data_IF_363367216569
#
_entry.id   IF_363367216569
#
_cell.length_a   1.000
_cell.length_b   1.000
_cell.length_c   1.000
_cell.angle_alpha   90.00
_cell.angle_beta   90.00
_cell.angle_gamma   90.00
#
_symmetry.space_group_name_H-M   'P 1'
#
loop_
_entity.id
_entity.type
_entity.pdbx_description
1 polymer ?
#
# COMPACT_ATOMS: atom_id res chain seq x y z
N UNK A 1 20.02 -21.32 4.19
CA UNK A 1 19.27 -20.10 5.09
C UNK A 1 19.14 -19.06 4.59
N UNK A 2 17.98 -17.95 5.09
CA UNK A 2 17.15 -16.97 3.93
C UNK A 2 18.23 -15.90 5.33
N UNK A 3 18.45 -14.58 4.01
CA UNK A 3 19.17 -13.18 4.57
C UNK A 3 17.56 -12.22 4.16
N UNK A 4 17.29 -11.27 4.90
CA UNK A 4 15.93 -10.09 4.04
C UNK A 4 16.44 -9.18 4.62
N UNK A 5 16.71 -8.47 3.98
CA UNK A 5 16.95 -6.77 3.80
C UNK A 5 16.19 -6.16 3.88
N UNK A 6 15.24 -5.71 4.39
CA UNK A 6 14.06 -4.61 4.73
C UNK A 6 14.54 -3.04 4.36
N UNK A 7 13.82 -2.34 3.74
CA UNK A 7 13.58 -1.14 3.36
C UNK A 7 14.80 -0.19 3.03
N UNK A 8 15.79 -1.46 2.08
CA UNK A 8 17.29 -1.25 1.93
C UNK A 8 17.22 -0.06 0.81
N UNK A 9 17.17 1.46 1.54
CA UNK A 9 16.40 2.47 0.37
C UNK A 9 17.91 3.51 0.04
N UNK A 10 18.89 3.23 0.81
CA UNK A 10 19.77 4.12 1.00
C UNK A 10 20.52 4.03 -0.05
N UNK A 11 20.84 4.85 -1.03
CA UNK A 11 21.79 4.45 -2.00
C UNK A 11 23.11 4.64 -1.65
N UNK A 12 23.79 4.94 -0.74
CA UNK A 12 25.07 4.99 -0.11
C UNK A 12 25.35 3.91 0.25
N UNK A 13 24.33 2.87 0.86
CA UNK A 13 25.08 1.67 1.10
C UNK A 13 25.28 0.80 -0.08
N UNK A 14 25.89 -0.14 0.41
CA UNK A 14 27.12 -0.88 -0.34
C UNK A 14 26.53 -2.02 0.26
N UNK A 15 25.59 -3.13 -0.55
CA UNK A 15 25.19 -4.15 0.08
C UNK A 15 26.37 -5.24 0.31
N UNK A 16 26.72 -5.12 -0.80
CA UNK A 16 28.01 -6.38 -1.32
C UNK A 16 28.91 -6.73 0.05
N UNK A 17 29.19 -5.14 1.14
CA UNK A 17 29.68 -5.81 2.64
C UNK A 17 29.13 -6.50 3.19
N UNK A 18 27.98 -6.94 3.28
CA UNK A 18 26.68 -7.05 3.85
C UNK A 18 26.43 -9.00 3.07
N UNK A 19 26.76 -9.01 2.39
CA UNK A 19 26.65 -10.04 1.40
C UNK A 19 27.33 -11.47 1.82
N UNK A 20 26.75 -12.40 2.15
CA UNK A 20 28.01 -13.59 2.53
C UNK A 20 28.22 -14.36 1.09
N UNK A 21 29.91 -14.57 1.56
CA UNK A 21 30.65 -15.00 0.38
C UNK A 21 30.04 -16.98 0.64
N UNK A 22 28.73 -17.30 -0.07
CA UNK A 22 28.93 -18.65 -0.13
C UNK A 22 27.80 -18.81 -1.35
N UNK A 23 27.72 -20.06 -1.91
CA UNK A 23 26.60 -20.83 -2.95
C UNK A 23 25.58 -21.30 -2.54
N UNK A 24 25.08 -20.90 -1.02
CA UNK A 24 24.21 -21.87 -0.74
C UNK A 24 22.83 -20.15 0.52
N UNK A 25 21.74 -20.70 0.09
CA UNK A 25 21.00 -19.65 0.96
C UNK A 25 20.10 -18.48 -0.28
N UNK A 26 19.48 -18.12 0.38
CA UNK A 26 18.44 -17.20 0.00
C UNK A 26 18.62 -15.94 -0.19
N UNK A 27 18.65 -14.86 -0.97
CA UNK A 27 18.45 -13.34 0.04
C UNK A 27 17.21 -12.52 -0.48
N UNK A 28 16.58 -12.00 -0.04
CA UNK A 28 15.28 -11.19 -0.42
C UNK A 28 15.23 -9.67 -0.08
N UNK A 29 15.47 -8.99 -0.72
CA UNK A 29 15.57 -7.65 -0.68
C UNK A 29 14.38 -6.67 -1.12
N UNK A 30 13.41 -5.70 -0.22
CA UNK A 30 13.14 -4.91 -0.18
C UNK A 30 13.43 -3.29 -0.30
N UNK A 31 13.19 -2.72 -1.49
CA UNK A 31 13.78 -1.45 -1.36
C UNK A 31 12.92 -0.32 -2.38
N UNK A 32 12.52 0.84 -2.25
CA UNK A 32 11.71 2.08 -2.93
C UNK A 32 12.84 2.64 -3.82
N UNK A 33 14.45 2.03 -4.31
CA UNK A 33 15.61 2.31 -4.60
C UNK A 33 15.64 1.60 -5.74
N UNK A 34 15.23 1.63 -7.01
CA UNK A 34 15.28 0.72 -7.96
C UNK A 34 16.67 0.36 -8.60
N UNK A 35 18.01 1.06 -7.93
CA UNK A 35 19.10 0.76 -8.61
C UNK A 35 19.74 -0.48 -7.85
N UNK A 36 18.72 -0.76 -6.60
CA UNK A 36 19.36 -2.07 -6.29
C UNK A 36 19.46 -3.39 -6.86
N UNK A 37 18.24 -3.19 -8.03
CA UNK A 37 18.23 -4.19 -9.06
C UNK A 37 19.51 -4.79 -8.81
N UNK A 38 21.06 -3.94 -8.91
CA UNK A 38 22.56 -4.38 -9.45
C UNK A 38 22.46 -5.25 -8.83
N UNK A 39 22.11 -6.02 -7.46
CA UNK A 39 22.36 -7.11 -6.63
C UNK A 39 21.48 -8.40 -6.52
N UNK A 40 20.49 -8.18 -7.25
CA UNK A 40 19.28 -9.07 -7.10
C UNK A 40 19.49 -9.74 -8.46
N UNK A 41 19.68 -11.16 -8.61
CA UNK A 41 19.55 -11.98 -9.67
C UNK A 41 17.97 -12.10 -10.75
N UNK A 42 17.49 -11.86 -10.11
CA UNK A 42 15.86 -11.19 -10.00
C UNK A 42 15.43 -10.20 -9.45
N UNK A 43 14.35 -9.55 -9.95
CA UNK A 43 13.63 -8.48 -9.56
C UNK A 43 12.14 -8.34 -9.88
N UNK A 44 11.22 -7.77 -9.16
CA UNK A 44 9.93 -7.55 -9.71
C UNK A 44 9.47 -5.81 -9.05
N UNK A 45 8.31 -5.46 -9.30
CA UNK A 45 7.79 -4.54 -9.18
C UNK A 45 6.78 -4.59 -8.52
N UNK A 46 6.30 -4.36 -6.80
CA UNK A 46 4.99 -4.24 -6.81
C UNK A 46 4.01 -3.15 -7.19
N UNK A 47 3.21 -3.96 -8.17
CA UNK A 47 2.33 -3.03 -8.64
C UNK A 47 1.03 -2.42 -7.41
N UNK A 48 0.22 -1.56 -7.49
CA UNK A 48 -0.89 -1.59 -7.49
C UNK A 48 -2.22 -2.31 -7.18
N UNK A 49 -2.38 -2.26 -5.97
CA UNK A 49 -3.68 -3.67 -5.60
C UNK A 49 -5.14 -3.11 -6.61
N UNK A 50 -5.21 -5.13 -7.12
CA UNK A 50 -6.04 -5.17 -8.06
C UNK A 50 -7.55 -4.50 -7.38
N UNK A 51 -8.46 -4.24 -8.35
CA UNK A 51 -9.85 -2.99 -7.81
C UNK A 51 -10.77 -4.06 -6.81
N UNK A 52 -10.28 -5.46 -7.03
CA UNK A 52 -11.41 -6.04 -6.28
C UNK A 52 -10.91 -6.51 -4.73
N UNK A 53 -9.30 -6.29 -5.06
CA UNK A 53 -8.66 -6.84 -3.75
C UNK A 53 -8.81 -5.51 -2.91
N UNK A 54 -8.65 -4.20 -3.42
CA UNK A 54 -8.85 -3.33 -2.99
C UNK A 54 -10.04 -3.34 -2.21
N UNK A 55 -11.44 -3.41 -2.49
CA UNK A 55 -12.57 -3.32 -2.28
C UNK A 55 -13.19 -4.06 -1.35
N UNK A 56 -12.68 -5.04 -1.76
CA UNK A 56 -12.44 -6.21 -0.21
C UNK A 56 -12.06 -5.93 1.21
N UNK A 57 -10.73 -5.09 0.73
CA UNK A 57 -9.73 -4.87 1.81
C UNK A 57 -10.23 -3.98 2.49
N UNK A 58 -10.82 -2.24 1.97
CA UNK A 58 -11.53 -1.74 2.53
C UNK A 58 -12.89 -1.68 3.37
N UNK A 59 -13.74 -2.70 2.92
CA UNK A 59 -15.06 -3.20 3.21
C UNK A 59 -14.97 -3.92 4.57
N UNK A 60 -14.04 -5.18 4.30
CA UNK A 60 -13.52 -5.92 5.45
C UNK A 60 -12.54 -5.44 7.20
N UNK A 61 -11.64 -3.43 6.61
CA UNK A 61 -11.48 -3.20 7.42
C UNK A 61 -12.09 -2.00 7.92
N UNK A 62 -13.04 -1.61 7.47
CA UNK A 62 -14.58 -1.06 7.88
C UNK A 62 -15.56 -1.74 9.17
N UNK A 63 -15.26 -2.58 8.70
CA UNK A 63 -16.21 -3.86 9.29
C UNK A 63 -17.56 -4.10 8.46
N UNK A 64 -18.26 -3.58 7.33
CA UNK A 64 -19.05 -3.50 6.98
C UNK A 64 -19.97 -4.68 6.62
N UNK A 65 -20.79 -4.80 6.88
CA UNK A 65 -22.01 -5.88 6.96
C UNK A 65 -22.54 -5.99 5.55
N UNK A 66 -22.83 -4.69 5.20
CA UNK A 66 -23.92 -4.54 3.73
C UNK A 66 -22.98 -4.29 2.37
N UNK A 67 -22.15 -5.32 2.46
CA UNK A 67 -21.45 -5.58 1.34
C UNK A 67 -22.03 -5.21 -0.32
N UNK A 68 -23.25 -5.70 -0.54
CA UNK A 68 -23.64 -5.17 -1.51
C UNK A 68 -24.34 -4.09 -2.05
N UNK A 69 -24.71 -3.26 -1.00
CA UNK A 69 -25.20 -2.00 -0.79
C UNK A 69 -24.06 -1.04 -1.20
N UNK A 70 -23.29 -1.16 -0.40
CA UNK A 70 -21.58 -0.54 -0.08
C UNK A 70 -20.66 -0.32 -1.32
N UNK A 71 -21.04 -1.63 -2.04
CA UNK A 71 -19.97 -2.63 -2.78
C UNK A 71 -19.29 -0.84 -4.15
N UNK A 72 -20.48 0.13 -4.44
CA UNK A 72 -19.99 1.24 -5.42
C UNK A 72 -19.52 2.32 -4.70
N UNK A 73 -19.75 2.67 -3.56
CA UNK A 73 -19.12 3.83 -2.79
C UNK A 73 -17.97 3.34 -2.35
N UNK A 74 -17.32 2.06 -2.15
CA UNK A 74 -16.26 1.35 -2.08
C UNK A 74 -15.20 1.20 -2.93
N UNK A 75 -15.80 1.23 -4.16
CA UNK A 75 -14.79 1.08 -5.55
C UNK A 75 -14.58 2.56 -5.94
N UNK A 76 -15.77 3.85 -5.41
CA UNK A 76 -15.32 5.27 -4.65
C UNK A 76 -14.19 5.82 -4.66
N UNK A 77 -14.17 5.20 -3.08
CA UNK A 77 -13.04 5.34 -2.18
C UNK A 77 -12.01 4.61 -2.56
N UNK A 78 -11.78 3.60 -2.82
CA UNK A 78 -10.81 2.85 -2.87
C UNK A 78 -10.00 3.90 -4.29
N UNK A 79 -10.46 3.57 -5.02
CA UNK A 79 -10.12 4.67 -6.06
C UNK A 79 -9.09 6.06 -5.62
N UNK A 80 -10.08 6.66 -5.46
CA UNK A 80 -9.48 8.11 -4.69
C UNK A 80 -8.40 7.46 -3.84
N UNK A 81 -8.29 6.77 -2.89
CA UNK A 81 -6.66 6.55 -2.36
C UNK A 81 -5.38 5.74 -3.13
N UNK A 82 -6.05 5.91 -4.96
CA UNK A 82 -5.18 5.52 -5.60
C UNK A 82 -4.81 3.75 -5.39
N UNK A 83 -5.70 3.37 -5.06
CA UNK A 83 -5.43 1.75 -4.36
C UNK A 83 -4.10 1.08 -3.74
N UNK A 84 -4.25 2.07 -2.49
CA UNK A 84 -2.40 2.34 -1.77
C UNK A 84 -3.72 1.06 -0.93
N UNK A 85 -2.97 0.28 -0.13
CA UNK A 85 -3.38 -0.96 0.60
C UNK A 85 -3.09 -0.33 2.22
N UNK A 86 -1.94 0.29 2.52
CA UNK A 86 -2.18 1.62 3.65
C UNK A 86 -3.23 2.30 3.68
N UNK A 87 -3.19 3.46 2.76
CA UNK A 87 -4.48 4.52 2.67
C UNK A 87 -5.80 3.83 2.98
N UNK A 88 -6.16 2.34 2.36
CA UNK A 88 -7.37 1.74 2.66
C UNK A 88 -7.84 1.26 3.63
N UNK A 89 -6.59 0.63 4.74
CA UNK A 89 -6.92 0.60 5.81
C UNK A 89 -6.82 1.24 6.77
N UNK A 90 -6.76 2.58 6.53
CA UNK A 90 -6.35 3.68 7.44
C UNK A 90 -7.79 4.48 7.04
N UNK A 91 -8.15 4.39 5.97
CA UNK A 91 -10.26 4.54 5.84
C UNK A 91 -10.88 3.45 6.22
N UNK A 92 -10.41 2.85 6.27
CA UNK A 92 -11.40 1.41 6.65
C UNK A 92 -11.77 1.98 8.09
N UNK A 93 -10.17 1.92 8.71
CA UNK A 93 -10.22 2.01 10.36
C UNK A 93 -10.84 3.06 10.67
N UNK A 94 -11.03 4.89 10.33
CA UNK A 94 -11.57 5.18 10.26
C UNK A 94 -13.37 4.90 10.16
N UNK A 95 -13.66 4.59 8.80
CA UNK A 95 -15.17 4.23 8.75
C UNK A 95 -15.37 3.36 9.88
N UNK A 96 -15.16 2.21 10.22
CA UNK A 96 -15.56 1.80 11.21
C UNK A 96 -15.86 2.59 12.77
N UNK A 97 -15.42 3.46 12.81
CA UNK A 97 -15.64 4.34 13.92
C UNK A 97 -16.66 5.39 13.60
N UNK A 98 -16.50 5.68 12.49
CA UNK A 98 -17.08 6.85 12.11
C UNK A 98 -19.01 6.38 11.02
N UNK A 99 -19.13 5.34 11.05
CA UNK A 99 -20.29 4.32 10.76
C UNK A 99 -20.73 4.54 9.66
N UNK A 100 -19.97 5.31 8.62
CA UNK A 100 -20.45 5.21 7.37
C UNK A 100 -19.23 5.84 5.89
N UNK A 101 -19.07 4.83 4.98
CA UNK A 101 -18.25 5.31 4.04
C UNK A 101 -19.24 6.43 2.89
N UNK A 102 -20.30 6.55 2.83
CA UNK A 102 -20.48 7.30 1.55
C UNK A 102 -20.19 9.37 3.01
N UNK A 103 -19.97 9.18 4.09
CA UNK A 103 -19.24 9.87 5.41
C UNK A 103 -17.77 10.67 5.06
N UNK A 104 -17.27 9.63 4.72
CA UNK A 104 -15.62 9.30 4.58
C UNK A 104 -15.55 10.14 3.14
N UNK A 105 -16.12 9.70 2.11
CA UNK A 105 -16.13 10.31 0.82
C UNK A 105 -16.22 11.20 0.73
N UNK A 106 -17.36 11.90 1.45
CA UNK A 106 -17.79 13.67 1.50
C UNK A 106 -16.40 14.11 2.39
N UNK A 107 -16.46 13.75 3.40
CA UNK A 107 -14.92 14.65 4.03
C UNK A 107 -13.47 14.17 2.93
N UNK A 108 -13.29 13.48 2.79
CA UNK A 108 -12.12 13.10 1.87
C UNK A 108 -12.59 14.52 0.96
N UNK A 109 -13.02 13.85 0.02
CA UNK A 109 -13.59 15.54 -1.00
C UNK A 109 -13.33 16.85 -0.68
N UNK A 110 -14.33 17.09 0.64
CA UNK A 110 -13.80 18.53 1.08
C UNK A 110 -12.92 19.11 1.45
N UNK A 111 -11.72 17.89 2.32
CA UNK A 111 -10.10 18.01 2.46
C UNK A 111 -9.36 18.00 1.51
N UNK A 112 -9.93 17.20 0.23
CA UNK A 112 -8.75 17.46 -0.95
C UNK A 112 -8.73 19.03 -1.89
N UNK A 113 -10.30 19.44 -1.49
CA UNK A 113 -10.49 20.83 -2.44
C UNK A 113 -10.09 21.81 -1.56
N UNK A 114 -10.15 21.94 0.02
CA UNK A 114 -9.42 22.77 0.95
C UNK A 114 -7.59 22.46 0.73
N UNK A 115 -7.03 21.66 0.52
CA UNK A 115 -5.46 21.50 0.26
C UNK A 115 -5.09 21.85 -1.00
N UNK A 116 -6.05 21.90 -2.18
CA UNK A 116 -5.64 22.39 -3.52
C UNK A 116 -5.63 23.63 -3.40
N UNK A 117 -7.10 24.48 -2.51
CA UNK A 117 -6.67 25.97 -2.77
C UNK A 117 -5.60 26.62 -1.83
N UNK A 118 -4.94 26.07 -1.16
CA UNK A 118 -4.11 26.31 0.00
C UNK A 118 -2.52 25.96 -0.90
N UNK A 119 -2.50 25.84 -1.90
CA UNK A 119 -1.45 25.30 -2.91
C UNK A 119 -1.06 26.51 -4.31
#
# INVERSE_FOLDING_TARGET
WLLLFDNADDPKLNLNDFLPLCNHGNIVMTSRNPELRVYAGSSSVVSDMETTDAVTLLLTSAKEENISTNQEIAAEIVKALCYLPLAIIQAGAFIAKSGALSRYLELYRQNQEQLLREK
#
